data_IF_502087674717
#
_entry.id   IF_502087674717
#
_cell.length_a   1.000
_cell.length_b   1.000
_cell.length_c   1.000
_cell.angle_alpha   90.00
_cell.angle_beta   90.00
_cell.angle_gamma   90.00
#
_symmetry.space_group_name_H-M   'P 1'
#
loop_
_entity.id
_entity.type
_entity.pdbx_description
1 polymer ?
#
# COMPACT_ATOMS: atom_id res chain seq x y z
N UNK A 1 -7.05 -14.63 15.40
CA UNK A 1 -7.87 -13.37 14.86
C UNK A 1 -9.27 -13.86 14.79
N UNK A 2 -9.45 -12.40 15.10
CA UNK A 2 -11.21 -12.29 15.81
C UNK A 2 -11.63 -12.56 14.44
N UNK A 3 -12.24 -13.95 14.04
CA UNK A 3 -13.00 -13.93 12.74
C UNK A 3 -14.46 -13.13 12.58
N UNK A 4 -14.94 -12.81 13.49
CA UNK A 4 -16.37 -11.96 13.74
C UNK A 4 -15.82 -10.90 13.25
N UNK A 5 -14.63 -9.99 13.57
CA UNK A 5 -14.44 -9.00 13.22
C UNK A 5 -14.09 -8.81 11.98
N UNK A 6 -13.11 -9.71 11.40
CA UNK A 6 -12.90 -9.67 10.13
C UNK A 6 -13.66 -9.79 8.88
N UNK A 7 -15.10 -10.67 9.46
CA UNK A 7 -16.75 -11.23 8.83
C UNK A 7 -16.85 -9.82 8.82
N UNK A 8 -17.32 -8.80 10.22
CA UNK A 8 -17.88 -7.56 9.64
C UNK A 8 -16.89 -6.61 9.13
N UNK A 9 -15.99 -6.44 8.52
CA UNK A 9 -15.05 -5.87 8.35
C UNK A 9 -14.60 -6.17 6.31
N UNK A 10 -15.34 -7.30 5.88
CA UNK A 10 -14.95 -7.53 4.58
C UNK A 10 -15.80 -6.03 3.88
N UNK A 11 -15.18 -6.13 2.72
CA UNK A 11 -15.48 -5.36 1.39
C UNK A 11 -16.02 -6.20 0.88
N UNK A 12 -17.51 -5.77 0.61
CA UNK A 12 -18.41 -6.81 -0.40
C UNK A 12 -18.18 -6.20 -2.03
N UNK A 13 -18.55 -6.91 -3.04
CA UNK A 13 -18.57 -6.11 -4.33
C UNK A 13 -19.33 -4.83 -4.32
N UNK A 14 -20.72 -4.76 -3.84
CA UNK A 14 -21.30 -3.54 -3.73
C UNK A 14 -20.89 -2.25 -2.96
N UNK A 15 -20.31 -2.88 -1.58
CA UNK A 15 -19.55 -1.86 -0.79
C UNK A 15 -18.33 -1.84 -1.91
N UNK A 16 -17.68 -1.95 -2.33
CA UNK A 16 -15.96 -1.71 -3.27
C UNK A 16 -16.85 -1.19 -4.48
N UNK A 17 -17.83 -0.72 -5.15
CA UNK A 17 -18.37 -0.16 -5.98
C UNK A 17 -18.72 1.40 -5.24
N UNK A 18 -19.31 1.20 -4.08
CA UNK A 18 -19.68 2.47 -3.44
C UNK A 18 -18.41 3.32 -3.23
N UNK A 19 -17.16 2.80 -3.02
CA UNK A 19 -16.17 3.27 -2.38
C UNK A 19 -15.64 3.45 -3.56
N UNK A 20 -15.31 2.74 -4.88
CA UNK A 20 -14.96 3.72 -5.71
C UNK A 20 -15.81 5.12 -6.88
N UNK A 21 -17.09 4.92 -6.40
CA UNK A 21 -17.77 6.19 -6.89
C UNK A 21 -17.84 7.41 -6.02
N UNK A 22 -17.35 7.34 -4.39
CA UNK A 22 -16.93 8.01 -3.44
C UNK A 22 -15.40 8.77 -4.17
N UNK A 23 -14.54 7.66 -4.45
CA UNK A 23 -13.15 7.93 -4.92
C UNK A 23 -13.31 9.32 -6.32
N UNK A 24 -14.33 8.98 -7.05
CA UNK A 24 -14.47 9.14 -8.65
C UNK A 24 -14.50 10.90 -8.21
N UNK A 25 -15.80 10.77 -7.32
CA UNK A 25 -16.28 12.20 -7.21
C UNK A 25 -15.38 12.97 -6.60
N UNK A 26 -14.58 12.52 -6.15
CA UNK A 26 -13.53 13.38 -4.87
C UNK A 26 -12.10 13.24 -5.73
N UNK A 27 -12.15 12.89 -7.04
CA UNK A 27 -11.00 12.32 -8.42
C UNK A 27 -9.35 12.36 -7.19
N UNK A 28 -10.08 11.02 -5.98
CA UNK A 28 -9.19 10.30 -5.93
C UNK A 28 -8.78 8.94 -6.80
N UNK A 29 -7.74 8.59 -6.94
CA UNK A 29 -7.90 7.11 -7.96
C UNK A 29 -8.30 5.75 -6.45
N UNK A 30 -8.82 5.05 -7.08
CA UNK A 30 -9.42 3.84 -5.99
C UNK A 30 -8.84 2.85 -6.85
N UNK A 31 -8.30 1.95 -5.64
CA UNK A 31 -7.54 0.53 -6.11
C UNK A 31 -7.54 -0.38 -4.97
N UNK A 32 -7.66 -1.27 -5.16
CA UNK A 32 -7.52 -2.33 -4.05
C UNK A 32 -6.65 -3.66 -4.21
N UNK A 33 -6.27 -4.24 -3.03
CA UNK A 33 -5.60 -5.72 -2.86
C UNK A 33 -6.45 -6.49 -3.17
N UNK A 34 -6.04 -7.18 -3.81
CA UNK A 34 -6.64 -8.69 -4.51
C UNK A 34 -6.24 -9.82 -3.66
N UNK A 35 -7.06 -10.74 -2.93
CA UNK A 35 -6.34 -11.79 -2.04
C UNK A 35 -6.95 -13.42 -3.03
N UNK A 36 -7.93 -13.00 -4.19
CA UNK A 36 -8.38 -14.40 -4.44
C UNK A 36 -8.80 -13.90 -6.21
N UNK A 37 -8.50 -14.96 -6.93
CA UNK A 37 -8.62 -14.14 -7.80
C UNK A 37 -10.04 -13.97 -9.06
N UNK A 38 -11.09 -13.92 -8.60
CA UNK A 38 -12.69 -13.09 -8.80
C UNK A 38 -12.75 -12.04 -8.08
N UNK A 39 -11.59 -11.39 -6.96
CA UNK A 39 -11.75 -10.46 -6.52
C UNK A 39 -10.77 -9.61 -7.74
N UNK A 40 -10.07 -10.15 -8.73
CA UNK A 40 -9.08 -9.45 -9.71
C UNK A 40 -10.16 -9.08 -10.69
N UNK A 41 -11.16 -10.07 -11.32
CA UNK A 41 -11.93 -10.11 -12.10
C UNK A 41 -13.18 -8.79 -11.72
N UNK A 42 -13.44 -8.90 -10.72
CA UNK A 42 -14.49 -7.88 -10.17
C UNK A 42 -13.78 -6.60 -9.93
N UNK A 43 -12.54 -6.31 -10.00
CA UNK A 43 -11.68 -4.87 -9.63
C UNK A 43 -11.89 -4.33 -11.58
N UNK A 44 -11.21 -5.62 -12.35
CA UNK A 44 -10.96 -5.28 -13.82
C UNK A 44 -12.88 -4.78 -14.07
N UNK A 45 -14.23 -5.33 -13.54
CA UNK A 45 -15.44 -4.43 -13.84
C UNK A 45 -15.56 -3.36 -13.46
N UNK A 46 -14.88 -2.71 -12.45
CA UNK A 46 -14.77 -1.40 -11.72
C UNK A 46 -13.44 -0.50 -12.77
N UNK A 47 -13.20 -1.02 -13.44
CA UNK A 47 -12.17 -0.17 -14.18
C UNK A 47 -10.91 0.49 -13.57
N UNK A 48 -10.84 -0.74 -12.38
CA UNK A 48 -9.14 0.31 -11.80
C UNK A 48 -7.84 0.29 -12.32
N UNK A 49 -7.51 1.09 -12.38
CA UNK A 49 -6.29 1.94 -12.88
C UNK A 49 -4.75 0.94 -12.45
N UNK A 50 -5.06 0.36 -11.45
CA UNK A 50 -3.55 -0.09 -10.62
C UNK A 50 -4.20 -0.94 -9.94
N UNK A 51 -3.24 -1.98 -9.20
CA UNK A 51 -3.56 -2.90 -8.39
C UNK A 51 -2.43 -2.66 -6.84
N UNK A 52 -2.94 -3.35 -5.80
CA UNK A 52 -2.28 -3.41 -4.88
C UNK A 52 -1.90 -5.10 -4.54
N UNK A 53 -0.76 -5.82 -4.18
CA UNK A 53 -0.47 -6.62 -3.36
C UNK A 53 0.22 -7.00 -2.59
N UNK A 54 -0.77 -7.27 -1.25
CA UNK A 54 0.20 -7.29 0.45
C UNK A 54 1.15 -8.55 0.68
N UNK A 55 1.86 -7.87 1.24
CA UNK A 55 2.72 -8.30 1.90
C UNK A 55 2.98 -9.98 1.57
N UNK A 56 1.49 -10.64 2.69
CA UNK A 56 0.82 -12.03 2.92
C UNK A 56 1.06 -12.68 1.12
N UNK A 57 0.39 -11.99 0.54
CA UNK A 57 0.47 -12.67 -0.89
C UNK A 57 1.69 -13.28 -2.05
N UNK A 58 2.60 -12.06 -1.20
CA UNK A 58 4.14 -12.54 -1.63
C UNK A 58 4.46 -13.39 -1.47
N UNK A 59 4.25 -14.03 0.00
CA UNK A 59 4.64 -15.46 0.40
C UNK A 59 3.95 -17.16 -0.57
N UNK A 60 3.25 -16.65 -1.48
CA UNK A 60 2.63 -17.96 -1.59
C UNK A 60 2.57 -19.07 -0.78
N UNK A 61 1.39 -18.44 0.50
CA UNK A 61 1.43 -19.70 1.10
C UNK A 61 0.37 -19.72 1.45
N UNK A 62 -0.92 -18.94 1.26
CA UNK A 62 -2.23 -18.58 0.78
C UNK A 62 -2.54 -19.49 -0.56
N UNK A 63 -3.45 -20.41 -0.64
CA UNK A 63 -3.92 -21.38 -1.74
C UNK A 63 -4.01 -20.44 -2.87
N UNK A 64 -4.57 -19.30 -2.76
CA UNK A 64 -5.33 -18.32 -3.55
C UNK A 64 -3.72 -17.34 -4.33
N UNK A 65 -3.08 -17.43 -3.69
CA UNK A 65 -1.64 -16.48 -3.97
C UNK A 65 -1.22 -16.44 -5.16
N UNK A 66 -0.79 -17.32 -5.36
CA UNK A 66 -0.44 -17.70 -7.33
C UNK A 66 -1.26 -17.69 -8.22
N UNK A 67 -2.51 -17.62 -8.03
CA UNK A 67 -3.02 -17.43 -9.57
C UNK A 67 -3.47 -16.56 -9.24
N UNK A 68 -4.01 -15.82 -7.93
CA UNK A 68 -4.04 -14.00 -7.57
C UNK A 68 -3.54 -13.40 -8.34
N UNK A 69 -2.12 -13.56 -8.18
CA UNK A 69 -0.99 -12.32 -9.16
C UNK A 69 -0.55 -12.86 -9.88
N UNK A 70 -1.27 -14.32 -10.89
CA UNK A 70 -1.23 -14.05 -12.60
C UNK A 70 -2.18 -13.69 -13.01
N UNK A 71 -3.33 -13.56 -12.36
CA UNK A 71 -4.33 -13.01 -12.81
C UNK A 71 -4.18 -11.21 -13.05
N UNK A 72 -3.63 -10.82 -11.57
CA UNK A 72 -3.54 -9.67 -11.87
C UNK A 72 -2.15 -9.03 -12.93
N UNK A 73 -1.26 -10.03 -12.74
CA UNK A 73 -0.20 -9.91 -14.18
C UNK A 73 -1.05 -9.81 -15.58
N UNK A 74 -1.86 -10.77 -15.54
CA UNK A 74 -2.59 -10.65 -16.99
C UNK A 74 -3.18 -9.01 -17.51
N UNK A 75 -3.91 -8.65 -16.37
CA UNK A 75 -4.18 -6.73 -17.20
C UNK A 75 -2.87 -5.91 -17.02
N UNK A 76 -1.76 -6.26 -17.60
CA UNK A 76 -0.82 -5.59 -17.18
C UNK A 76 -0.87 -3.60 -17.05
N UNK A 77 -1.63 -3.94 -15.76
CA UNK A 77 -1.82 -3.10 -14.99
C UNK A 77 -0.65 -2.29 -14.16
N UNK A 78 -0.64 -1.18 -14.05
CA UNK A 78 0.68 -0.63 -13.02
C UNK A 78 0.34 -1.46 -11.77
N UNK A 79 1.53 -2.21 -10.71
CA UNK A 79 1.35 -3.25 -9.53
C UNK A 79 2.05 -2.43 -8.58
N UNK A 80 1.71 -2.24 -7.51
CA UNK A 80 2.50 -2.01 -5.76
C UNK A 80 2.34 -2.98 -5.03
N UNK A 81 3.59 -3.39 -4.71
CA UNK A 81 3.93 -4.66 -3.97
C UNK A 81 4.77 -4.09 -3.06
N UNK A 82 3.86 -4.68 -1.74
CA UNK A 82 4.13 -4.69 -0.64
C UNK A 82 5.35 -5.93 -0.30
N UNK A 83 6.77 -5.85 0.52
CA UNK A 83 7.44 -7.04 0.87
C UNK A 83 8.09 -7.60 2.30
N UNK A 84 7.01 -6.52 2.92
CA UNK A 84 7.43 -6.73 4.40
C UNK A 84 7.10 -7.92 5.32
N UNK A 85 7.43 -8.95 4.40
CA UNK A 85 6.55 -10.85 5.12
C UNK A 85 7.82 -11.42 4.59
N UNK A 86 8.93 -11.01 3.75
CA UNK A 86 10.11 -11.69 2.89
C UNK A 86 9.67 -12.49 2.06
N UNK A 87 8.77 -11.98 1.00
CA UNK A 87 8.61 -12.74 -0.15
C UNK A 87 9.85 -12.80 -1.08
N UNK A 88 10.33 -13.68 -2.08
CA UNK A 88 11.20 -13.82 -3.04
C UNK A 88 10.61 -12.41 -4.14
N UNK A 89 11.37 -11.28 -4.03
CA UNK A 89 11.37 -10.32 -5.11
C UNK A 89 11.87 -10.58 -6.56
N UNK A 90 12.87 -11.65 -6.78
CA UNK A 90 13.23 -12.24 -8.01
C UNK A 90 11.83 -12.83 -8.78
N UNK A 91 11.15 -13.95 -7.61
CA UNK A 91 10.13 -14.68 -8.35
C UNK A 91 8.89 -14.00 -8.93
N UNK A 92 8.60 -13.10 -7.89
CA UNK A 92 7.37 -12.20 -7.92
C UNK A 92 7.61 -11.21 -9.41
N UNK A 93 8.77 -10.74 -9.75
CA UNK A 93 9.35 -10.15 -11.09
C UNK A 93 9.28 -11.01 -11.86
N UNK A 94 9.32 -12.27 -11.93
CA UNK A 94 8.88 -13.11 -13.40
C UNK A 94 7.90 -13.61 -13.19
N UNK A 95 6.32 -13.12 -12.43
CA UNK A 95 5.45 -13.45 -13.00
C UNK A 95 4.68 -11.67 -13.12
N UNK A 96 5.30 -10.83 -13.08
CA UNK A 96 4.44 -9.67 -13.56
C UNK A 96 5.82 -9.11 -14.74
N UNK A 97 5.65 -9.93 -15.69
CA UNK A 97 7.16 -9.55 -16.93
C UNK A 97 6.69 -7.82 -17.93
N UNK A 98 5.00 -8.22 -17.79
CA UNK A 98 5.15 -6.60 -18.80
C UNK A 98 4.05 -5.32 -17.48
N UNK A 99 3.91 -5.85 -16.25
CA UNK A 99 3.65 -4.41 -15.56
C UNK A 99 4.62 -3.54 -15.11
N UNK A 100 4.23 -2.74 -15.04
CA UNK A 100 4.70 -1.20 -13.82
C UNK A 100 4.91 -1.77 -12.39
N UNK A 101 6.02 -2.18 -11.71
CA UNK A 101 6.10 -2.50 -10.59
C UNK A 101 6.68 -1.75 -10.08
N UNK A 102 5.85 -1.14 -8.88
CA UNK A 102 6.37 -0.06 -7.27
C UNK A 102 6.44 -1.01 -5.98
N UNK A 103 8.08 -1.39 -5.97
CA UNK A 103 7.89 -1.66 -4.80
C UNK A 103 8.15 -1.47 -3.52
N UNK A 104 7.07 -1.61 -2.38
CA UNK A 104 7.38 -0.83 -1.18
C UNK A 104 8.52 -1.73 -0.12
N UNK A 105 9.10 -1.25 0.60
CA UNK A 105 9.42 -1.29 1.92
C UNK A 105 8.78 -1.27 2.84
N UNK A 106 8.77 -2.61 3.53
CA UNK A 106 7.22 -2.51 4.62
C UNK A 106 8.08 -3.71 5.66
N UNK A 107 7.51 -3.47 7.36
CA UNK A 107 7.61 -4.20 7.85
C UNK A 107 6.57 -4.41 8.36
N UNK A 108 6.24 -5.57 8.80
CA UNK A 108 4.62 -6.42 8.73
C UNK A 108 4.50 -6.38 10.54
N UNK A 109 4.68 -5.36 11.57
CA UNK A 109 4.46 -5.08 12.85
C UNK A 109 3.48 -3.56 12.92
N UNK A 110 2.46 -3.35 13.67
CA UNK A 110 1.24 -3.20 13.66
C UNK A 110 1.27 -2.81 15.11
N UNK A 111 1.24 -1.83 16.00
CA UNK A 111 2.49 -0.32 15.27
C UNK A 111 4.10 -0.99 15.16
N UNK A 112 4.73 -0.30 14.41
CA UNK A 112 6.12 -0.71 14.22
C UNK A 112 6.53 0.39 14.59
N UNK A 113 7.49 -0.39 15.79
CA UNK A 113 8.75 0.90 16.17
C UNK A 113 9.73 1.10 15.51
N UNK A 114 9.99 2.55 15.71
CA UNK A 114 10.49 3.67 14.28
C UNK A 114 11.63 2.92 14.27
N UNK A 115 12.43 2.49 15.52
CA UNK A 115 13.89 2.19 15.51
C UNK A 115 14.24 0.78 14.62
N UNK A 116 13.25 0.09 14.07
CA UNK A 116 13.13 -0.44 13.22
C UNK A 116 13.50 -1.35 12.21
N UNK A 117 13.05 0.13 11.64
CA UNK A 117 13.38 0.99 10.52
C UNK A 117 15.16 0.74 10.07
N UNK A 118 14.95 -0.45 8.66
CA UNK A 118 16.55 0.14 8.27
C UNK A 118 16.30 0.64 7.25
N UNK A 119 17.04 2.24 7.29
CA UNK A 119 16.91 3.46 6.27
C UNK A 119 17.57 3.17 5.05
N UNK A 120 18.66 2.60 5.17
CA UNK A 120 19.88 1.85 4.07
C UNK A 120 18.94 0.89 2.88
N UNK A 121 18.09 0.02 3.34
CA UNK A 121 16.74 -1.10 2.72
C UNK A 121 15.97 -0.11 2.46
N UNK A 122 15.54 0.48 3.09
CA UNK A 122 14.23 1.24 3.10
C UNK A 122 14.32 2.20 1.60
N UNK A 123 15.49 3.17 1.48
CA UNK A 123 15.71 4.11 0.33
C UNK A 123 16.21 3.26 -0.97
N UNK A 124 16.45 1.88 -1.25
CA UNK A 124 16.23 0.89 -2.60
C UNK A 124 15.22 0.26 -2.77
N UNK A 125 13.96 0.80 -2.40
CA UNK A 125 12.34 0.46 -2.93
C UNK A 125 12.03 1.77 -3.39
N UNK A 126 11.30 1.16 -4.44
CA UNK A 126 10.32 2.75 -4.84
C UNK A 126 9.48 3.29 -4.26
N UNK A 127 8.41 2.43 -2.84
CA UNK A 127 7.87 3.09 -2.22
C UNK A 127 8.14 2.74 -0.93
N UNK A 128 7.41 3.53 0.67
CA UNK A 128 7.28 2.60 1.53
C UNK A 128 5.71 2.92 2.37
N UNK A 129 5.35 1.29 2.61
CA UNK A 129 4.67 1.07 3.43
C UNK A 129 4.81 1.22 4.81
N UNK A 130 4.33 2.43 5.17
CA UNK A 130 4.38 2.81 6.91
C UNK A 130 3.69 2.45 8.32
N UNK A 131 3.92 1.50 9.02
CA UNK A 131 3.31 1.43 10.42
C UNK A 131 3.42 1.58 11.25
N UNK A 132 4.30 2.66 11.47
CA UNK A 132 5.00 3.42 12.40
C UNK A 132 3.80 4.36 13.45
N UNK A 133 4.19 5.16 14.44
CA UNK A 133 2.92 5.89 14.77
C UNK A 133 3.68 7.76 14.08
N UNK A 134 2.48 7.85 14.35
CA UNK A 134 2.87 9.29 13.89
C UNK A 134 3.42 10.23 12.05
N UNK A 135 4.15 10.87 11.98
CA UNK A 135 4.49 11.07 10.76
C UNK A 135 5.71 11.65 10.08
N UNK A 136 6.60 11.09 11.02
CA UNK A 136 8.31 10.99 11.02
C UNK A 136 8.66 9.98 9.77
N UNK A 137 8.32 8.74 9.63
CA UNK A 137 8.77 7.77 8.81
C UNK A 137 8.34 8.18 7.47
N UNK A 138 7.34 8.83 6.93
CA UNK A 138 6.87 9.02 5.69
C UNK A 138 7.86 10.37 5.47
N UNK A 139 7.90 11.41 6.42
CA UNK A 139 9.09 13.08 5.84
C UNK A 139 10.47 12.17 5.78
N UNK A 140 11.28 11.57 6.55
CA UNK A 140 12.28 11.04 6.42
C UNK A 140 12.82 10.12 5.40
N UNK A 141 11.69 8.99 5.41
CA UNK A 141 11.26 8.22 3.87
C UNK A 141 11.68 9.49 2.26
N UNK A 142 10.85 10.49 2.17
CA UNK A 142 10.39 11.45 1.55
C UNK A 142 11.61 12.25 1.00
N UNK A 143 12.35 12.77 2.26
CA UNK A 143 13.52 13.42 2.41
C UNK A 143 14.59 12.75 1.65
N UNK A 144 14.80 11.32 2.21
CA UNK A 144 15.58 11.03 1.92
C UNK A 144 15.75 10.54 0.26
N UNK A 145 14.64 9.76 -0.27
CA UNK A 145 14.23 9.81 -2.01
C UNK A 145 14.75 10.95 -2.71
N UNK A 146 13.72 11.99 -1.93
CA UNK A 146 14.11 13.33 -2.48
C UNK A 146 16.01 13.98 -2.76
N UNK A 147 16.57 13.62 -1.64
CA UNK A 147 18.17 13.79 -2.09
C UNK A 147 18.70 12.94 -3.06
N UNK A 148 18.12 11.23 -2.64
CA UNK A 148 18.95 10.43 -4.22
C UNK A 148 17.96 10.93 -5.67
N UNK A 149 17.70 11.90 -5.72
CA UNK A 149 16.55 12.58 -7.04
C UNK A 149 15.86 12.00 -7.59
N UNK A 150 14.82 11.20 -6.70
CA UNK A 150 13.80 10.55 -7.03
C UNK A 150 12.57 11.22 -7.52
N UNK A 151 12.01 11.26 -8.60
CA UNK A 151 10.76 11.98 -8.74
C UNK A 151 9.49 11.81 -8.63
N UNK A 152 9.44 10.66 -8.29
CA UNK A 152 7.96 9.81 -7.47
C UNK A 152 8.48 8.81 -6.65
N UNK A 153 7.43 9.67 -5.76
CA UNK A 153 7.66 9.10 -4.37
C UNK A 153 6.50 8.53 -3.81
N UNK A 154 6.31 6.85 -3.22
CA UNK A 154 5.51 6.40 -2.79
C UNK A 154 5.10 6.14 -1.38
N UNK A 155 4.45 6.78 -0.54
CA UNK A 155 3.87 6.44 0.74
C UNK A 155 2.51 5.88 1.06
N UNK A 156 2.14 4.59 1.75
CA UNK A 156 1.64 4.07 2.47
C UNK A 156 1.72 4.38 3.58
N UNK A 157 0.25 4.65 3.94
CA UNK A 157 -0.51 4.73 5.06
C UNK A 157 -1.53 4.54 5.85
N UNK A 158 -1.35 3.61 6.83
CA UNK A 158 -3.29 3.58 7.60
C UNK A 158 -3.91 4.82 8.25
N UNK A 159 -5.41 5.17 8.16
CA UNK A 159 -6.15 6.18 8.35
C UNK A 159 -7.05 5.54 8.56
N UNK A 160 -7.47 6.44 9.93
CA UNK A 160 -9.07 6.09 10.53
C UNK A 160 -9.79 7.33 10.44
N UNK A 161 -11.40 7.67 11.01
CA UNK A 161 -11.50 8.73 11.72
C UNK A 161 -11.65 8.55 12.97
N UNK A 162 -11.22 9.45 13.44
CA UNK A 162 -10.48 9.84 15.18
C UNK A 162 -10.84 8.80 16.24
N UNK A 163 -12.43 7.99 16.34
CA UNK A 163 -12.85 7.47 16.74
C UNK A 163 -12.56 6.26 16.49
N UNK A 164 -12.26 5.68 15.37
CA UNK A 164 -12.21 4.43 14.65
C UNK A 164 -11.82 3.23 15.34
N UNK A 165 -12.01 2.34 16.10
CA UNK A 165 -11.39 1.01 16.62
C UNK A 165 -11.75 -0.01 15.59
N UNK A 166 -10.00 -0.85 15.93
CA UNK A 166 -10.14 -2.13 15.14
C UNK A 166 -8.62 -2.33 15.30
N UNK A 167 -8.39 -3.45 14.10
CA UNK A 167 -6.96 -4.26 14.86
C UNK A 167 -5.61 -3.07 14.16
N UNK A 168 -6.14 -2.47 13.03
CA UNK A 168 -4.63 -1.36 12.30
C UNK A 168 -5.18 -0.32 13.15
N UNK A 169 -6.00 0.28 14.10
CA UNK A 169 -6.00 1.11 14.25
C UNK A 169 -5.16 1.87 15.30
N UNK A 170 -4.29 1.08 16.08
CA UNK A 170 -3.21 1.58 16.80
C UNK A 170 -1.92 2.32 15.52
N UNK A 171 -2.00 1.56 14.60
CA UNK A 171 -0.94 2.15 13.50
C UNK A 171 -1.71 2.99 12.22
N UNK A 172 -2.76 3.52 12.61
CA UNK A 172 -3.54 4.27 11.88
C UNK A 172 -3.24 5.43 12.23
N UNK A 173 -3.16 6.71 11.29
CA UNK A 173 -3.19 8.50 11.50
C UNK A 173 -4.63 8.61 11.99
N UNK A 174 -4.92 9.80 12.35
CA UNK A 174 -6.31 10.01 12.15
C UNK A 174 -6.29 11.33 10.76
N UNK A 175 -7.71 11.73 10.71
CA UNK A 175 -7.56 12.84 9.23
C UNK A 175 -6.59 13.57 9.31
N UNK A 176 -6.22 14.57 10.76
CA UNK A 176 -5.88 15.97 10.86
C UNK A 176 -4.85 15.63 10.69
N UNK A 177 -3.50 14.13 11.55
CA UNK A 177 -2.57 13.89 11.33
C UNK A 177 -2.13 13.69 9.77
N UNK A 178 -2.68 12.45 9.12
CA UNK A 178 -2.69 12.36 7.77
C UNK A 178 -2.96 13.63 7.02
N UNK A 179 -3.52 14.79 7.20
CA UNK A 179 -3.71 15.94 6.43
C UNK A 179 -2.20 16.93 6.71
N UNK A 180 -1.34 16.73 7.72
CA UNK A 180 -0.20 17.02 8.27
C UNK A 180 0.82 16.72 7.28
N UNK A 181 0.72 15.79 7.61
CA UNK A 181 2.09 14.89 6.82
C UNK A 181 1.50 14.88 5.99
N UNK A 182 0.83 14.63 4.54
CA UNK A 182 0.76 15.13 3.56
C UNK A 182 1.11 16.97 3.41
N UNK A 183 0.66 17.56 3.62
CA UNK A 183 1.23 19.27 3.90
C UNK A 183 2.96 19.30 3.78
N UNK A 184 3.48 18.53 4.73
CA UNK A 184 4.54 18.41 5.14
C UNK A 184 5.43 18.18 3.87
N UNK A 185 5.13 16.39 3.67
CA UNK A 185 5.38 15.75 2.29
C UNK A 185 5.49 16.91 0.83
N UNK A 186 4.72 17.87 0.68
CA UNK A 186 4.42 18.42 -0.55
C UNK A 186 5.36 19.34 -0.02
N UNK A 187 5.68 20.22 1.25
CA UNK A 187 6.82 21.06 1.15
C UNK A 187 8.10 20.42 1.02
N UNK A 188 8.54 19.24 1.64
CA UNK A 188 9.60 18.59 1.00
C UNK A 188 9.55 18.25 -0.90
N UNK A 189 8.59 18.14 -1.35
CA UNK A 189 8.61 17.70 -2.66
C UNK A 189 8.87 18.88 -3.80
N UNK A 190 8.71 20.46 -2.89
CA UNK A 190 9.04 22.19 -3.61
C UNK A 190 9.80 22.35 -3.27
N UNK A 191 10.78 21.70 -2.20
CA UNK A 191 12.34 22.51 -2.13
C UNK A 191 13.42 21.97 -2.65
N UNK A 192 14.05 22.97 -2.83
CA UNK A 192 15.34 22.37 -3.23
C UNK A 192 16.24 22.08 -2.25
N UNK A 193 16.78 20.53 -2.06
CA UNK A 193 17.83 19.95 -1.45
C UNK A 193 18.93 19.84 -2.10
N UNK A 194 19.14 20.13 -3.15
CA UNK A 194 20.59 19.90 -4.01
C UNK A 194 21.20 21.60 -4.16
#
# INVERSE_FOLDING_TARGET
>A
PDWDFIKKSEITFKTAKKLKDVCDDHNIEFYCSAFYPEAVMYLESLNVKKYKIASRTCLLKDPFSKETLKCVAKTKKPTIISMGMGGDKKYIKKIFPKNKMTFCYCISEYPLSFQKINWKDAIQFDGFSDHTLGVSAPIIYTTLKKYQGSRNIMIEKHIKLKNSKGPDAPSSMDTDEFSKMIKSIRLIENSKLN
#
